data_IF_153412471607
#
_entry.id   IF_153412471607
#
_cell.length_a   1.000
_cell.length_b   1.000
_cell.length_c   1.000
_cell.angle_alpha   90.00
_cell.angle_beta   90.00
_cell.angle_gamma   90.00
#
_symmetry.space_group_name_H-M   'P 1'
#
loop_
_entity.id
_entity.type
_entity.pdbx_description
1 polymer ?
#
# COMPACT_ATOMS: atom_id res chain seq x y z
N UNK A 1 3.71 10.09 49.97
CA UNK A 1 3.33 11.28 47.94
C UNK A 1 4.71 11.53 47.26
N UNK A 2 4.55 11.20 46.09
CA UNK A 2 5.60 11.72 45.29
C UNK A 2 6.37 10.01 45.12
N UNK A 3 6.39 9.83 43.71
CA UNK A 3 7.29 8.63 42.90
C UNK A 3 6.40 7.83 42.04
N UNK A 4 5.44 7.69 41.99
CA UNK A 4 4.88 6.61 40.84
C UNK A 4 4.42 7.55 39.52
N UNK A 5 4.96 8.17 39.16
CA UNK A 5 4.79 9.23 38.25
C UNK A 5 5.65 9.21 37.03
N UNK A 6 6.26 8.25 36.54
CA UNK A 6 7.09 8.28 36.20
C UNK A 6 7.05 6.94 34.40
N UNK A 7 6.28 6.30 34.82
CA UNK A 7 6.39 4.81 33.91
C UNK A 7 5.19 4.73 33.12
N UNK A 8 4.44 6.19 32.77
CA UNK A 8 3.50 5.87 32.07
C UNK A 8 3.16 6.87 30.96
N UNK A 9 4.33 6.86 30.31
CA UNK A 9 4.44 7.90 28.79
C UNK A 9 5.32 7.04 27.71
N UNK A 10 5.34 5.71 27.77
CA UNK A 10 6.39 5.22 27.01
C UNK A 10 5.34 4.06 26.22
N UNK A 11 4.01 4.51 26.03
CA UNK A 11 3.36 3.45 25.25
C UNK A 11 2.19 4.02 24.79
N UNK A 12 1.78 3.71 23.51
CA UNK A 12 1.17 4.36 22.30
C UNK A 12 1.59 5.58 20.55
N UNK A 13 2.97 4.92 20.70
CA UNK A 13 3.36 5.10 19.64
C UNK A 13 2.64 4.03 18.64
N UNK A 14 1.37 3.90 18.58
CA UNK A 14 1.03 2.61 17.75
C UNK A 14 0.24 3.30 16.54
N UNK A 15 1.57 2.75 15.56
CA UNK A 15 1.60 3.18 13.94
C UNK A 15 0.15 2.84 13.76
N UNK A 16 -0.68 3.69 13.67
CA UNK A 16 -2.25 3.42 13.10
C UNK A 16 -1.67 3.24 11.71
N UNK A 17 -1.55 1.46 11.32
CA UNK A 17 -1.77 1.19 9.92
C UNK A 17 -3.27 1.63 9.42
N UNK A 18 -2.93 2.49 8.61
CA UNK A 18 -4.75 2.92 8.37
C UNK A 18 -4.39 1.61 7.11
N UNK A 19 -5.41 0.51 7.04
CA UNK A 19 -5.64 -0.38 6.02
C UNK A 19 -6.35 0.69 4.81
N UNK A 20 -5.49 2.09 4.49
CA UNK A 20 -6.59 2.78 3.11
C UNK A 20 -5.16 1.79 1.90
N UNK A 21 -6.24 0.90 1.07
CA UNK A 21 -5.33 0.33 0.01
C UNK A 21 -4.66 1.12 -0.73
N UNK A 22 -5.28 2.55 -1.04
CA UNK A 22 -4.88 3.83 -1.51
C UNK A 22 -4.09 5.01 -0.08
N UNK A 23 -3.13 5.69 -0.96
CA UNK A 23 -2.79 6.73 -0.24
C UNK A 23 -2.32 7.57 -0.66
N UNK A 24 -2.94 8.87 -0.98
CA UNK A 24 -3.32 10.29 -1.78
C UNK A 24 -2.48 11.21 -0.92
N UNK A 25 -1.05 11.63 -0.80
CA UNK A 25 -0.21 12.70 -0.57
C UNK A 25 0.07 13.82 -1.34
N UNK A 26 -0.34 15.16 -0.82
CA UNK A 26 -0.33 16.91 -1.93
C UNK A 26 1.61 16.80 -2.07
N UNK A 27 1.76 17.00 -3.16
CA UNK A 27 3.04 17.01 -3.36
C UNK A 27 3.73 18.83 -3.31
N UNK A 28 4.20 18.97 -2.17
CA UNK A 28 4.76 20.09 -1.81
C UNK A 28 5.44 20.89 -2.83
N UNK A 29 5.38 22.26 -3.04
CA UNK A 29 6.08 23.06 -4.32
C UNK A 29 7.30 22.97 -3.55
N UNK A 30 8.28 23.46 -4.49
CA UNK A 30 9.43 24.11 -4.31
C UNK A 30 10.12 25.43 -3.30
N UNK A 31 8.75 26.21 -4.52
CA UNK A 31 8.66 27.63 -4.10
C UNK A 31 7.32 27.68 -3.77
N UNK A 32 6.74 29.05 -3.26
CA UNK A 32 5.67 29.24 -2.78
C UNK A 32 4.94 30.00 -4.06
N UNK A 33 5.40 30.08 -5.37
CA UNK A 33 4.06 30.67 -6.67
C UNK A 33 5.01 29.34 -7.94
N UNK A 34 5.27 28.25 -7.53
CA UNK A 34 6.01 27.21 -8.77
C UNK A 34 5.21 25.99 -8.02
N UNK A 35 4.47 25.81 -9.48
CA UNK A 35 4.01 24.06 -8.88
C UNK A 35 5.06 23.47 -9.16
N UNK A 36 4.72 21.77 -8.53
CA UNK A 36 5.80 20.62 -8.59
C UNK A 36 6.25 20.25 -10.11
N UNK A 37 7.46 20.06 -10.21
CA UNK A 37 7.35 19.58 -11.80
C UNK A 37 7.08 17.95 -12.22
N UNK A 38 6.68 17.45 -11.39
CA UNK A 38 6.07 16.19 -10.80
C UNK A 38 6.45 15.64 -9.21
N UNK A 39 5.86 14.28 -9.65
CA UNK A 39 5.54 13.29 -8.19
C UNK A 39 7.26 12.82 -8.21
N UNK A 40 7.85 12.83 -6.54
CA UNK A 40 8.91 12.29 -6.85
C UNK A 40 8.48 11.03 -5.67
N UNK A 41 8.86 9.48 -6.20
CA UNK A 41 8.18 8.37 -5.23
C UNK A 41 9.45 8.09 -4.57
N UNK A 42 9.15 7.30 -4.43
CA UNK A 42 10.00 6.31 -3.14
C UNK A 42 11.64 5.68 -3.14
N UNK A 43 12.25 6.45 -4.38
CA UNK A 43 13.44 5.87 -5.13
C UNK A 43 13.96 7.20 -5.67
N UNK A 44 13.09 8.01 -5.25
CA UNK A 44 13.53 9.29 -5.56
C UNK A 44 13.62 9.77 -7.20
N UNK A 45 12.95 9.22 -7.82
CA UNK A 45 12.25 9.63 -9.19
C UNK A 45 11.06 10.37 -9.51
N UNK A 46 11.24 10.98 -10.37
CA UNK A 46 10.53 12.41 -10.55
C UNK A 46 9.87 12.11 -11.98
N UNK A 47 8.40 11.36 -11.77
CA UNK A 47 7.07 11.29 -12.83
C UNK A 47 6.71 12.42 -12.89
N UNK A 48 6.18 12.70 -14.33
CA UNK A 48 5.67 13.73 -14.97
C UNK A 48 4.14 13.61 -14.39
N UNK A 49 3.61 14.95 -14.18
CA UNK A 49 2.10 15.29 -14.12
C UNK A 49 1.49 14.49 -14.92
N UNK A 50 0.35 13.64 -14.84
CA UNK A 50 -0.77 13.03 -15.69
C UNK A 50 0.05 11.63 -15.63
N UNK A 51 1.34 11.05 -15.20
CA UNK A 51 1.86 9.46 -15.61
C UNK A 51 1.22 8.85 -14.44
N UNK A 52 1.12 7.31 -14.77
CA UNK A 52 0.81 6.39 -14.12
C UNK A 52 2.16 5.53 -14.11
N UNK A 53 2.43 4.73 -13.06
CA UNK A 53 3.48 3.86 -12.87
C UNK A 53 2.99 2.75 -12.12
N UNK A 54 3.60 0.85 -12.22
CA UNK A 54 3.82 0.07 -11.41
C UNK A 54 5.33 0.14 -10.57
N UNK A 55 5.20 -0.08 -9.10
CA UNK A 55 6.10 0.02 -8.04
C UNK A 55 6.37 -1.49 -7.85
N UNK A 56 7.21 -1.93 -7.78
CA UNK A 56 8.00 -3.48 -7.02
C UNK A 56 7.26 -3.74 -6.39
N UNK A 57 6.57 -3.02 -5.51
CA UNK A 57 5.75 -3.22 -4.03
C UNK A 57 4.35 -3.18 -4.14
N UNK A 58 4.17 -3.77 -5.31
CA UNK A 58 2.59 -3.56 -5.94
C UNK A 58 1.57 -2.78 -5.59
N UNK A 59 1.81 -1.67 -5.99
CA UNK A 59 1.30 -0.41 -5.75
C UNK A 59 1.48 0.06 -7.90
N UNK A 60 0.14 0.48 -7.95
CA UNK A 60 0.22 1.60 -8.95
C UNK A 60 -0.05 2.80 -8.20
N UNK A 61 0.58 3.62 -8.81
CA UNK A 61 0.87 5.22 -8.42
C UNK A 61 0.22 6.25 -9.71
N UNK A 62 -0.25 7.25 -9.36
CA UNK A 62 -0.38 8.30 -10.47
C UNK A 62 0.02 9.66 -9.84
N UNK A 63 0.66 10.36 -10.86
CA UNK A 63 0.81 11.82 -10.65
C UNK A 63 -0.33 12.46 -10.75
N UNK A 64 -1.47 13.54 -10.27
CA UNK A 64 -2.21 13.77 -10.62
C UNK A 64 -1.97 15.75 -10.28
N UNK A 65 -2.78 16.26 -11.17
CA UNK A 65 -3.02 17.85 -11.38
C UNK A 65 -4.79 17.99 -11.11
N UNK A 66 -5.06 18.71 -9.47
CA UNK A 66 -6.10 19.55 -9.51
C UNK A 66 -6.32 20.63 -8.81
N UNK A 67 -6.99 21.96 -9.18
CA UNK A 67 -7.14 23.10 -8.87
C UNK A 67 -5.32 23.68 -8.59
N UNK A 68 -4.99 23.58 -9.53
CA UNK A 68 -3.55 23.96 -9.47
C UNK A 68 -2.32 23.44 -8.19
N UNK A 69 -3.24 22.08 -7.48
CA UNK A 69 -2.21 21.42 -6.36
C UNK A 69 -1.94 20.11 -7.43
N UNK A 70 -0.81 19.68 -7.08
CA UNK A 70 -0.18 18.18 -7.51
C UNK A 70 -0.53 17.13 -6.83
N UNK A 71 -0.66 15.61 -6.38
CA UNK A 71 -0.89 14.90 -5.93
C UNK A 71 -0.42 13.53 -6.42
N UNK A 72 0.22 12.79 -5.67
CA UNK A 72 0.66 11.63 -5.81
C UNK A 72 -0.13 10.61 -4.89
N UNK A 73 -1.12 9.81 -6.15
CA UNK A 73 -1.90 8.54 -5.37
C UNK A 73 -1.37 7.40 -5.41
N UNK A 74 -0.98 6.85 -5.01
CA UNK A 74 -0.57 5.03 -5.20
C UNK A 74 -1.18 3.90 -4.32
N UNK A 75 -2.07 3.31 -5.32
CA UNK A 75 -3.04 2.28 -4.30
C UNK A 75 -1.82 0.79 -4.65
N UNK A 76 -2.61 0.11 -3.86
CA UNK A 76 -1.96 -1.75 -3.81
C UNK A 76 -2.74 -2.35 -5.47
N UNK A 77 -1.88 -2.94 -6.05
CA UNK A 77 -2.75 -3.67 -6.93
C UNK A 77 -2.95 -5.35 -6.58
N UNK A 78 -2.53 -5.92 -5.41
CA UNK A 78 -1.95 -6.59 -4.97
C UNK A 78 -3.36 -8.01 -5.00
N UNK A 79 -3.85 -8.62 -5.87
CA UNK A 79 -5.16 -9.46 -6.15
C UNK A 79 -5.26 -10.44 -4.75
N UNK A 80 -5.97 -10.38 -3.97
CA UNK A 80 -6.21 -11.34 -3.00
C UNK A 80 -7.59 -12.28 -2.72
N UNK A 81 -7.53 -13.55 -2.93
CA UNK A 81 -8.39 -14.28 -3.00
C UNK A 81 -8.94 -14.22 -1.50
N UNK A 82 -10.77 -14.86 -1.50
CA UNK A 82 -11.54 -14.96 -0.55
C UNK A 82 -12.35 -15.37 -0.36
N UNK A 83 -12.60 -16.10 0.58
CA UNK A 83 -13.23 -17.40 0.91
C UNK A 83 -13.12 -18.31 0.10
N UNK A 84 -11.88 -18.79 0.95
CA UNK A 84 -11.75 -20.77 0.85
C UNK A 84 -11.18 -20.76 1.97
N UNK A 85 -11.40 -22.02 1.92
CA UNK A 85 -11.04 -22.33 3.25
C UNK A 85 -9.46 -22.21 4.08
N UNK A 86 -9.68 -21.64 5.05
CA UNK A 86 -8.85 -20.70 5.56
C UNK A 86 -8.28 -21.99 6.49
N UNK A 87 -9.01 -23.41 6.83
CA UNK A 87 -8.36 -24.07 8.33
C UNK A 87 -7.23 -25.12 7.58
N UNK A 88 -7.84 -25.50 5.81
CA UNK A 88 -6.82 -26.84 5.21
C UNK A 88 -6.10 -25.33 4.01
N UNK A 89 -6.14 -24.53 3.64
CA UNK A 89 -5.68 -23.85 2.91
C UNK A 89 -5.05 -22.20 2.89
N UNK A 90 -4.23 -21.97 2.57
CA UNK A 90 -3.36 -20.71 2.75
C UNK A 90 -2.89 -19.75 1.56
N UNK A 91 -2.32 -18.75 1.91
CA UNK A 91 -2.36 -17.83 0.79
C UNK A 91 -0.59 -17.79 0.34
N UNK A 92 -0.15 -17.92 -1.03
CA UNK A 92 0.91 -17.75 -1.19
C UNK A 92 1.19 -16.28 -1.85
N UNK A 93 2.30 -15.41 -1.45
CA UNK A 93 2.25 -14.05 -2.23
C UNK A 93 3.01 -14.55 -3.65
N UNK A 94 3.09 -13.86 -4.35
CA UNK A 94 4.37 -13.79 -5.31
C UNK A 94 3.96 -12.05 -6.10
N UNK A 95 5.14 -12.03 -5.85
CA UNK A 95 5.81 -10.69 -5.77
C UNK A 95 5.57 -9.93 -7.50
N UNK A 96 6.12 -11.26 -8.02
CA UNK A 96 5.86 -10.79 -9.83
C UNK A 96 5.33 -10.21 -10.21
N UNK A 97 3.92 -11.05 -10.28
CA UNK A 97 2.66 -11.09 -10.38
C UNK A 97 1.80 -9.89 -9.68
N UNK A 98 1.94 -9.67 -8.36
CA UNK A 98 1.10 -9.26 -7.39
C UNK A 98 -0.01 -9.84 -7.19
N UNK A 99 0.15 -11.02 -7.15
CA UNK A 99 -1.28 -11.75 -6.93
C UNK A 99 -0.97 -13.05 -5.41
N UNK A 100 -1.95 -13.72 -4.93
CA UNK A 100 -1.81 -14.75 -3.79
C UNK A 100 -2.22 -15.69 -4.68
N UNK A 101 -1.61 -16.86 -4.43
CA UNK A 101 -1.95 -17.99 -4.94
C UNK A 101 -2.78 -19.05 -3.64
N UNK A 102 -3.98 -19.54 -3.51
CA UNK A 102 -4.83 -20.26 -2.64
C UNK A 102 -4.26 -21.94 -2.61
N UNK A 103 -3.53 -21.97 -1.65
CA UNK A 103 -2.68 -23.62 -1.99
C UNK A 103 -2.93 -24.46 -0.66
N UNK A 104 -3.61 -25.81 -0.21
CA UNK A 104 -3.07 -26.49 0.47
C UNK A 104 -1.78 -26.33 1.40
N UNK A 105 -2.33 -26.42 3.08
CA UNK A 105 -1.38 -25.81 3.61
C UNK A 105 -0.63 -27.60 4.28
N UNK A 106 -0.88 -28.60 3.77
CA UNK A 106 -0.17 -30.00 3.53
C UNK A 106 0.99 -30.24 2.52
N UNK A 107 0.21 -29.82 1.15
CA UNK A 107 0.68 -29.53 0.13
C UNK A 107 0.84 -28.82 -0.56
N UNK A 108 1.57 -27.46 -0.85
CA UNK A 108 1.58 -26.47 -1.84
C UNK A 108 1.46 -26.33 -2.58
N UNK A 109 1.74 -27.73 -3.75
CA UNK A 109 1.89 -28.33 -5.02
C UNK A 109 -0.13 -28.04 -5.29
N UNK A 110 -0.89 -28.26 -4.74
CA UNK A 110 -2.04 -28.27 -4.77
C UNK A 110 -2.67 -27.32 -4.46
N UNK A 111 -3.85 -27.01 -5.16
CA UNK A 111 -4.53 -25.68 -5.07
C UNK A 111 -5.82 -26.10 -4.67
N UNK A 112 -6.01 -24.38 -3.86
CA UNK A 112 -7.78 -24.30 -3.19
C UNK A 112 -8.16 -23.86 -4.20
N UNK A 113 -10.17 -24.12 -4.11
CA UNK A 113 -10.92 -23.47 -4.82
C UNK A 113 -11.36 -22.20 -3.98
N UNK A 114 -11.39 -21.10 -4.10
CA UNK A 114 -12.10 -19.72 -3.80
C UNK A 114 -13.33 -19.27 -4.21
N UNK A 115 -14.31 -18.19 -3.53
CA UNK A 115 -15.21 -17.78 -3.83
C UNK A 115 -15.30 -16.32 -4.60
N UNK A 116 -14.59 -15.84 -4.67
CA UNK A 116 -13.86 -14.12 -5.20
C UNK A 116 -12.43 -13.68 -5.16
N UNK A 117 -11.85 -12.89 -5.57
CA UNK A 117 -11.21 -11.80 -5.00
C UNK A 117 -11.44 -10.26 -4.65
N UNK A 118 -10.77 -9.67 -3.60
CA UNK A 118 -10.35 -8.44 -3.61
C UNK A 118 -8.86 -7.99 -3.98
N UNK A 119 -8.79 -6.29 -4.19
CA UNK A 119 -7.95 -5.58 -4.85
C UNK A 119 -7.39 -4.76 -3.40
N UNK A 120 -6.27 -5.35 -3.09
CA UNK A 120 -5.79 -4.14 -2.23
C UNK A 120 -4.47 -3.91 -2.58
#
# INVERSE_FOLDING_TARGET
>A
MKGFLVVTFAVVFVVIQCNAQCIVEPVQPQSPNKLPEGCVDKKNVIHKIGSSWNTTDCYTCNCLSHDNKVYLSCCGRAIRPSGFDEKHCELIFDQTSCTYSVVEKEDHSKHCSFGGVVVG
#
